data_IF_186405164281
#
_entry.id   IF_186405164281
#
_cell.length_a   1.000
_cell.length_b   1.000
_cell.length_c   1.000
_cell.angle_alpha   90.00
_cell.angle_beta   90.00
_cell.angle_gamma   90.00
#
_symmetry.space_group_name_H-M   'P 1'
#
loop_
_entity.id
_entity.type
_entity.pdbx_description
1 polymer ?
#
# COMPACT_ATOMS: atom_id res chain seq x y z
N UNK A 1 -28.17 -21.58 13.10
CA UNK A 1 -27.78 -22.36 12.03
C UNK A 1 -29.06 -22.78 11.01
N UNK A 2 -29.09 -21.42 10.36
CA UNK A 2 -30.15 -21.26 9.61
C UNK A 2 -29.74 -21.08 8.04
N UNK A 3 -29.77 -22.29 7.48
CA UNK A 3 -29.65 -22.66 6.35
C UNK A 3 -30.39 -21.65 5.46
N UNK A 4 -30.31 -20.69 4.50
CA UNK A 4 -31.00 -19.84 3.61
C UNK A 4 -31.77 -21.35 2.34
N UNK A 5 -32.93 -21.69 2.89
CA UNK A 5 -33.29 -22.47 1.67
C UNK A 5 -34.47 -22.36 0.75
N UNK A 6 -34.55 -22.43 -0.74
CA UNK A 6 -35.56 -22.14 -1.42
C UNK A 6 -36.73 -22.93 -1.01
N UNK A 7 -38.20 -22.18 -1.50
CA UNK A 7 -39.33 -23.34 -1.37
C UNK A 7 -39.83 -24.48 -1.08
N UNK A 8 -38.43 -24.86 -2.08
CA UNK A 8 -37.96 -26.51 -2.17
C UNK A 8 -37.55 -27.15 -1.35
N UNK A 9 -36.61 -26.48 -0.46
CA UNK A 9 -35.26 -26.88 0.07
C UNK A 9 -34.60 -27.08 -0.28
N UNK A 10 -34.29 -26.18 -1.46
CA UNK A 10 -32.61 -26.22 -2.04
C UNK A 10 -31.43 -25.30 -1.44
N UNK A 11 -30.55 -25.40 -1.59
CA UNK A 11 -29.55 -24.28 -1.05
C UNK A 11 -30.06 -23.03 -2.12
N UNK A 12 -30.13 -22.31 -1.81
CA UNK A 12 -30.18 -21.00 -2.39
C UNK A 12 -28.66 -20.63 -2.71
N UNK A 13 -28.76 -20.36 -4.68
CA UNK A 13 -27.36 -20.01 -5.06
C UNK A 13 -27.47 -18.32 -4.21
N UNK A 14 -26.31 -18.22 -4.05
CA UNK A 14 -26.68 -16.44 -3.73
C UNK A 14 -27.04 -15.71 -5.34
N UNK A 15 -27.86 -14.60 -5.06
CA UNK A 15 -28.71 -14.26 -6.13
C UNK A 15 -27.44 -13.19 -7.12
N UNK A 16 -27.58 -13.65 -8.45
CA UNK A 16 -26.23 -12.45 -9.26
C UNK A 16 -26.59 -10.78 -8.61
N UNK A 17 -25.79 -10.14 -8.07
CA UNK A 17 -25.55 -9.21 -7.97
C UNK A 17 -26.50 -8.20 -9.00
N UNK A 18 -27.41 -7.66 -9.11
CA UNK A 18 -27.85 -6.81 -10.51
C UNK A 18 -26.56 -6.03 -10.98
N UNK A 19 -26.63 -6.00 -11.94
CA UNK A 19 -25.38 -5.44 -12.75
C UNK A 19 -25.70 -3.91 -12.74
N UNK A 20 -24.58 -3.13 -11.71
CA UNK A 20 -24.42 -1.75 -12.15
C UNK A 20 -24.23 -1.23 -13.51
N UNK A 21 -24.79 -0.05 -14.11
CA UNK A 21 -24.10 0.52 -15.27
C UNK A 21 -22.57 1.01 -14.90
N UNK A 22 -22.27 1.91 -14.09
CA UNK A 22 -20.80 1.48 -13.61
C UNK A 22 -20.18 0.74 -12.55
N UNK A 23 -18.85 0.38 -12.84
CA UNK A 23 -17.72 -0.03 -11.31
C UNK A 23 -16.65 0.92 -11.13
N UNK A 24 -16.69 1.14 -9.88
CA UNK A 24 -15.37 1.87 -8.97
C UNK A 24 -14.61 0.84 -8.35
N UNK A 25 -13.25 1.14 -9.04
CA UNK A 25 -12.68 0.03 -8.25
C UNK A 25 -11.13 0.91 -8.07
N UNK A 26 -10.54 1.10 -6.73
CA UNK A 26 -9.36 1.84 -6.04
C UNK A 26 -8.58 1.20 -5.85
N UNK A 27 -7.44 0.95 -6.51
CA UNK A 27 -6.08 0.12 -6.01
C UNK A 27 -5.35 1.12 -5.34
N UNK A 28 -4.89 0.77 -4.23
CA UNK A 28 -4.11 1.60 -3.03
C UNK A 28 -2.56 0.78 -2.70
N UNK A 29 -1.46 1.35 -2.44
CA UNK A 29 -0.16 0.60 -2.14
C UNK A 29 0.80 1.70 -1.76
N UNK A 30 2.12 1.06 -1.42
CA UNK A 30 3.26 1.81 -1.68
C UNK A 30 3.73 1.79 -2.95
N UNK A 31 4.57 2.72 -3.38
CA UNK A 31 5.06 2.10 -5.01
C UNK A 31 6.38 1.54 -4.58
N UNK A 32 6.15 0.03 -6.00
CA UNK A 32 7.12 -0.99 -5.65
C UNK A 32 5.69 -2.24 -5.72
N UNK A 33 4.94 -2.51 -4.92
CA UNK A 33 3.69 -3.39 -4.66
C UNK A 33 2.95 -3.62 -5.81
N UNK A 34 3.20 -3.11 -6.73
CA UNK A 34 2.38 -3.51 -8.37
C UNK A 34 0.78 -2.72 -8.40
N UNK A 35 0.71 -2.00 -7.85
CA UNK A 35 -0.85 -0.96 -7.78
C UNK A 35 -1.08 -0.41 -9.31
N UNK A 36 -0.15 -0.09 -10.08
CA UNK A 36 -0.60 0.32 -11.53
C UNK A 36 -0.98 -0.79 -12.43
N UNK A 37 0.34 -2.12 -12.05
CA UNK A 37 0.05 -2.62 -13.08
C UNK A 37 -1.33 -3.70 -12.81
N UNK A 38 -1.63 -3.94 -11.17
CA UNK A 38 -3.05 -4.28 -10.82
C UNK A 38 -3.99 -3.35 -11.78
N UNK A 39 -4.32 -2.26 -11.54
CA UNK A 39 -5.46 -1.15 -12.16
C UNK A 39 -5.42 -1.38 -13.81
N UNK A 40 -4.43 -1.66 -14.53
CA UNK A 40 -3.48 -2.44 -15.18
C UNK A 40 -4.27 -3.40 -16.37
N UNK A 41 -4.33 -4.34 -15.21
CA UNK A 41 -4.83 -5.72 -15.67
C UNK A 41 -6.20 -5.66 -15.63
N UNK A 42 -7.06 -5.19 -14.71
CA UNK A 42 -8.41 -4.94 -14.21
C UNK A 42 -8.92 -4.13 -15.62
N UNK A 43 -8.46 -2.81 -16.14
CA UNK A 43 -8.69 -2.25 -16.74
C UNK A 43 -8.81 -2.69 -18.13
N UNK A 44 -7.92 -3.70 -18.59
CA UNK A 44 -7.60 -4.23 -19.73
C UNK A 44 -8.83 -5.48 -19.83
N UNK A 45 -9.02 -6.47 -18.72
CA UNK A 45 -9.60 -6.97 -18.45
C UNK A 45 -11.64 -6.96 -19.13
N UNK A 46 -11.47 -5.48 -18.61
CA UNK A 46 -13.29 -4.78 -18.39
C UNK A 46 -13.06 -4.25 -20.02
N UNK A 47 -12.05 -3.70 -20.56
CA UNK A 47 -12.11 -3.44 -22.25
C UNK A 47 -12.16 -5.02 -22.78
N UNK A 48 -11.75 -6.19 -22.91
CA UNK A 48 -12.10 -7.26 -23.23
C UNK A 48 -12.96 -8.01 -22.97
N UNK A 49 -13.91 -7.16 -22.01
CA UNK A 49 -15.79 -7.55 -21.65
C UNK A 49 -16.19 -6.50 -22.44
N UNK A 50 -15.62 -5.42 -22.93
CA UNK A 50 -16.87 -4.97 -23.90
C UNK A 50 -16.83 -3.77 -23.05
N UNK A 51 -16.50 -2.99 -22.20
CA UNK A 51 -17.03 -2.00 -20.66
C UNK A 51 -15.76 -0.38 -21.90
N UNK A 52 -16.08 0.27 -21.21
CA UNK A 52 -15.89 1.63 -21.30
C UNK A 52 -14.60 1.61 -20.31
N UNK A 53 -13.44 1.86 -20.09
CA UNK A 53 -12.76 2.21 -19.01
C UNK A 53 -12.20 3.35 -19.20
N UNK A 54 -12.01 3.76 -17.67
CA UNK A 54 -11.20 5.75 -17.17
C UNK A 54 -10.52 5.31 -16.41
N UNK A 55 -9.02 5.65 -16.34
CA UNK A 55 -8.13 5.29 -15.25
C UNK A 55 -7.89 6.79 -14.97
N UNK A 56 -7.33 6.76 -14.03
CA UNK A 56 -6.37 8.40 -13.33
C UNK A 56 -5.98 7.76 -12.21
N UNK A 57 -4.45 8.14 -12.23
CA UNK A 57 -3.42 7.73 -10.98
C UNK A 57 -2.57 9.17 -10.37
N UNK A 58 -2.37 8.55 -9.17
CA UNK A 58 -2.13 9.81 -8.33
C UNK A 58 -0.23 9.12 -7.53
N UNK A 59 0.91 9.46 -8.03
CA UNK A 59 1.90 9.09 -7.90
C UNK A 59 2.62 9.94 -7.06
N UNK A 60 3.14 9.69 -5.89
CA UNK A 60 3.76 11.14 -5.14
C UNK A 60 4.86 11.18 -6.05
N UNK A 61 5.02 12.23 -5.96
CA UNK A 61 7.18 12.97 -6.26
C UNK A 61 7.85 11.28 -6.41
N UNK A 62 7.49 10.56 -5.31
CA UNK A 62 8.27 9.11 -5.10
C UNK A 62 7.84 8.12 -5.77
N UNK A 63 8.36 7.82 -6.93
CA UNK A 63 8.39 6.61 -7.83
C UNK A 63 8.47 4.89 -6.90
N UNK A 64 9.32 5.30 -5.68
CA UNK A 64 9.40 4.26 -5.29
C UNK A 64 9.38 4.28 -3.62
N UNK A 65 8.53 3.71 -2.65
CA UNK A 65 8.50 4.09 -1.16
C UNK A 65 7.83 5.28 -0.89
N UNK A 66 6.57 5.69 -1.99
CA UNK A 66 5.94 6.99 -2.02
C UNK A 66 4.18 6.04 -1.73
N UNK A 67 3.06 6.77 -1.20
CA UNK A 67 1.68 6.18 -1.77
C UNK A 67 1.80 6.17 -3.32
N UNK A 68 0.58 5.65 -3.53
CA UNK A 68 -0.09 5.31 -4.75
C UNK A 68 -1.12 4.63 -4.80
N UNK A 69 -1.96 6.15 -5.41
CA UNK A 69 -3.27 5.50 -5.77
C UNK A 69 -3.80 5.40 -7.40
N UNK A 70 -4.56 4.34 -7.92
CA UNK A 70 -4.65 4.05 -9.24
C UNK A 70 -6.61 3.80 -8.80
N UNK A 71 -7.12 5.14 -9.74
CA UNK A 71 -8.68 4.82 -9.54
C UNK A 71 -8.74 4.31 -10.76
N UNK A 72 -9.72 3.19 -10.93
CA UNK A 72 -10.39 2.57 -12.00
C UNK A 72 -12.17 2.79 -12.39
N UNK A 73 -12.70 3.21 -13.47
CA UNK A 73 -14.25 3.04 -13.36
C UNK A 73 -13.74 2.86 -14.73
N UNK A 74 -15.38 1.64 -14.87
CA UNK A 74 -15.42 0.62 -15.82
C UNK A 74 -17.18 0.89 -16.24
N UNK A 75 -17.37 0.51 -17.28
CA UNK A 75 -19.23 0.39 -17.40
C UNK A 75 -19.45 0.43 -19.02
N UNK A 76 -20.86 1.07 -18.91
CA UNK A 76 -21.60 0.88 -20.28
C UNK A 76 -21.56 2.48 -20.59
N UNK A 77 -21.30 3.41 -19.76
CA UNK A 77 -21.48 4.81 -19.95
C UNK A 77 -20.59 5.45 -19.12
N UNK A 78 -19.61 6.27 -19.29
CA UNK A 78 -18.95 6.85 -18.34
C UNK A 78 -17.99 8.51 -18.67
N UNK A 79 -18.25 9.05 -17.70
CA UNK A 79 -17.98 10.70 -18.14
C UNK A 79 -16.97 11.18 -17.80
N UNK A 80 -15.81 9.90 -16.55
CA UNK A 80 -14.41 10.58 -16.02
C UNK A 80 -14.43 9.47 -15.57
N UNK A 81 -12.67 9.83 -14.84
CA UNK A 81 -12.36 8.75 -14.22
C UNK A 81 -11.85 9.38 -13.02
N UNK A 82 -12.28 10.27 -12.28
CA UNK A 82 -12.28 10.37 -10.85
C UNK A 82 -13.82 9.78 -9.74
N UNK A 83 -13.58 9.27 -9.00
CA UNK A 83 -14.55 9.07 -7.72
C UNK A 83 -15.77 9.87 -6.80
N UNK A 84 -16.52 9.96 -6.38
CA UNK A 84 -16.88 10.67 -4.93
C UNK A 84 -16.71 9.99 -3.76
N UNK A 85 -16.51 10.51 -3.08
CA UNK A 85 -16.71 10.23 -1.62
C UNK A 85 -17.92 9.09 -1.65
N UNK A 86 -17.36 7.82 -1.03
CA UNK A 86 -18.62 6.65 -0.60
C UNK A 86 -18.93 5.84 -1.39
N UNK A 87 -18.64 6.51 -3.14
CA UNK A 87 -18.64 5.63 -4.43
C UNK A 87 -18.02 4.23 -4.71
N UNK A 88 -17.15 3.89 -3.86
CA UNK A 88 -16.61 2.68 -4.14
C UNK A 88 -16.96 1.46 -4.21
N UNK A 89 -17.13 0.40 -5.47
CA UNK A 89 -17.38 -0.80 -4.87
C UNK A 89 -16.05 -1.66 -4.89
N UNK A 90 -15.23 -1.84 -4.98
CA UNK A 90 -14.03 -2.05 -4.92
C UNK A 90 -12.77 -1.24 -4.33
N UNK A 91 -12.47 -1.93 -3.50
CA UNK A 91 -10.81 -1.39 -2.72
C UNK A 91 -10.40 -2.46 -2.43
N UNK A 92 -8.90 -2.47 -3.40
CA UNK A 92 -7.71 -3.61 -3.28
C UNK A 92 -6.15 -2.62 -2.87
N UNK A 93 -5.93 -3.01 -1.41
CA UNK A 93 -4.76 -2.23 -0.74
C UNK A 93 -3.82 -3.20 -0.38
N UNK A 94 -2.68 -2.96 -1.28
CA UNK A 94 -1.51 -3.55 -1.61
C UNK A 94 -0.39 -3.46 0.14
N UNK A 95 -1.18 -2.51 0.80
CA UNK A 95 -0.78 -2.11 1.73
C UNK A 95 -1.26 -1.62 2.92
N UNK A 96 -1.15 -2.10 4.19
CA UNK A 96 -2.93 -1.96 5.44
C UNK A 96 -2.75 -0.44 5.41
N UNK A 97 -1.97 0.57 5.54
CA UNK A 97 -2.08 1.89 5.99
C UNK A 97 -2.38 2.89 4.69
N UNK A 98 -2.20 2.11 3.86
CA UNK A 98 -3.43 2.71 2.38
C UNK A 98 -4.35 2.55 2.25
N UNK A 99 -4.80 1.21 2.63
CA UNK A 99 -6.30 1.11 3.20
C UNK A 99 -7.24 2.75 3.64
N UNK A 100 -6.34 2.38 5.00
CA UNK A 100 -6.58 3.76 5.79
C UNK A 100 -7.28 5.19 5.93
N UNK A 101 -6.05 5.13 4.33
CA UNK A 101 -5.92 6.52 4.21
C UNK A 101 -6.98 6.93 3.12
N UNK A 102 -8.00 6.15 2.43
CA UNK A 102 -8.75 6.21 1.37
C UNK A 102 -9.98 5.50 2.01
N UNK A 103 -10.47 5.56 2.83
CA UNK A 103 -11.46 5.01 3.48
C UNK A 103 -13.12 6.22 3.15
N UNK A 104 -12.42 7.29 2.98
CA UNK A 104 -13.31 7.88 2.75
C UNK A 104 -14.09 7.40 1.16
N UNK A 105 -13.38 6.91 0.51
CA UNK A 105 -14.13 6.77 -0.78
C UNK A 105 -15.18 5.38 -0.84
N UNK A 106 -15.28 4.73 0.90
CA UNK A 106 -15.68 3.39 1.03
C UNK A 106 -16.86 3.37 1.80
N UNK A 107 -18.07 2.86 1.53
CA UNK A 107 -19.09 2.88 2.04
C UNK A 107 -19.38 1.49 2.82
N UNK A 108 -20.62 1.18 3.41
CA UNK A 108 -21.39 -0.33 3.95
C UNK A 108 -20.72 -1.13 3.19
N UNK A 109 -20.96 -1.53 2.11
CA UNK A 109 -20.75 -1.98 1.01
C UNK A 109 -20.05 -2.45 0.16
N UNK A 110 -18.78 -1.55 0.42
CA UNK A 110 -17.60 -1.46 -0.66
C UNK A 110 -16.54 -2.78 -0.03
N UNK A 111 -16.25 -3.52 -1.16
CA UNK A 111 -15.75 -4.69 -0.88
C UNK A 111 -14.32 -4.36 -0.94
N UNK A 112 -13.51 -4.85 0.11
CA UNK A 112 -12.34 -4.09 0.75
C UNK A 112 -11.56 -5.52 0.67
N UNK A 113 -10.12 -5.95 -0.47
CA UNK A 113 -8.91 -6.80 -0.16
C UNK A 113 -7.93 -6.20 0.22
N UNK A 114 -7.69 -6.32 1.66
CA UNK A 114 -6.39 -5.50 2.20
C UNK A 114 -5.07 -6.70 2.44
N UNK A 115 -4.04 -6.36 2.02
CA UNK A 115 -2.82 -6.74 2.01
C UNK A 115 -2.35 -6.52 3.79
N UNK A 116 -2.07 -7.22 4.90
CA UNK A 116 -1.05 -6.79 5.83
C UNK A 116 0.20 -6.47 5.77
N UNK A 117 0.32 -6.07 4.57
CA UNK A 117 2.05 -6.19 4.04
C UNK A 117 2.13 -4.42 5.09
N UNK A 118 3.39 -4.51 5.62
CA UNK A 118 3.68 -2.95 5.97
C UNK A 118 5.32 -2.73 5.49
N UNK A 119 5.19 -1.67 4.35
CA UNK A 119 6.21 -0.79 4.03
C UNK A 119 6.58 -0.12 4.32
N UNK A 120 7.76 0.53 5.26
CA UNK A 120 8.04 1.86 5.88
C UNK A 120 8.93 2.56 4.86
N UNK A 121 8.18 3.75 4.27
CA UNK A 121 9.19 4.09 3.51
C UNK A 121 10.74 4.64 3.77
N UNK A 122 11.39 4.59 2.67
CA UNK A 122 12.60 5.14 3.13
C UNK A 122 13.25 6.43 3.96
N UNK A 123 12.06 7.47 3.70
CA UNK A 123 12.22 8.75 4.10
C UNK A 123 11.66 8.75 5.73
N UNK A 124 11.31 7.93 6.38
CA UNK A 124 11.03 7.72 7.68
C UNK A 124 12.14 7.24 8.34
N UNK A 125 13.34 6.09 8.02
CA UNK A 125 14.95 6.16 8.07
C UNK A 125 15.72 7.17 7.86
N UNK A 126 15.49 8.55 7.49
CA UNK A 126 16.33 9.62 7.28
C UNK A 126 16.61 10.62 8.21
N UNK A 127 15.65 10.55 9.37
CA UNK A 127 15.93 11.05 10.94
C UNK A 127 16.38 10.34 11.65
N UNK A 128 17.57 10.73 12.21
CA UNK A 128 18.29 9.89 12.93
C UNK A 128 18.19 11.17 14.36
N UNK A 129 17.44 10.45 15.54
CA UNK A 129 17.36 10.77 17.17
C UNK A 129 18.33 11.08 17.65
N UNK A 130 19.26 11.72 18.43
CA UNK A 130 20.35 11.44 19.23
C UNK A 130 19.31 11.49 20.34
N UNK A 131 20.00 10.11 21.42
CA UNK A 131 20.34 9.65 22.87
C UNK A 131 21.54 10.20 23.56
N UNK A 132 21.94 10.96 24.30
CA UNK A 132 22.40 11.31 24.96
C UNK A 132 22.99 11.04 26.65
N UNK A 133 23.68 9.75 26.60
CA UNK A 133 23.90 10.02 28.25
C UNK A 133 24.86 10.67 29.01
N UNK A 134 24.56 11.42 29.86
CA UNK A 134 24.26 12.40 30.78
C UNK A 134 25.32 12.26 31.63
N UNK A 135 25.71 10.79 31.83
CA UNK A 135 26.49 10.26 33.32
C UNK A 135 28.16 10.23 32.50
N UNK A 136 27.85 10.18 30.82
CA UNK A 136 29.34 9.87 30.07
C UNK A 136 29.37 11.12 29.12
N UNK A 137 28.86 11.97 29.27
CA UNK A 137 28.82 13.33 28.35
C UNK A 137 29.51 14.39 29.84
N UNK A 138 30.69 14.39 28.69
CA UNK A 138 31.43 15.90 29.07
C UNK A 138 31.46 16.87 28.60
N UNK A 139 30.37 17.22 27.38
CA UNK A 139 30.79 18.50 26.84
C UNK A 139 31.29 18.95 26.21
N UNK A 140 32.47 17.91 25.26
CA UNK A 140 33.44 18.71 24.83
C UNK A 140 33.51 19.19 23.07
N UNK A 141 31.85 19.06 23.13
CA UNK A 141 31.52 19.61 21.54
C UNK A 141 32.29 19.09 20.18
N UNK A 142 33.03 18.06 20.42
CA UNK A 142 33.20 16.99 19.03
C UNK A 142 32.33 16.94 18.02
N UNK A 143 30.95 16.65 18.44
CA UNK A 143 30.08 16.58 17.49
C UNK A 143 28.90 17.66 16.85
N UNK A 144 29.92 18.61 17.76
CA UNK A 144 28.87 20.05 17.33
C UNK A 144 30.29 20.35 15.98
N UNK A 145 31.48 20.26 15.79
CA UNK A 145 32.37 20.71 15.46
C UNK A 145 32.14 19.60 14.02
N UNK A 146 31.65 18.65 13.80
CA UNK A 146 31.80 17.50 12.62
C UNK A 146 30.76 18.19 11.42
N UNK A 147 29.51 19.09 11.97
CA UNK A 147 28.47 19.49 11.13
C UNK A 147 28.48 21.10 10.50
N UNK A 148 28.78 21.69 10.12
CA UNK A 148 29.33 22.65 9.58
C UNK A 148 28.08 23.51 8.63
N UNK A 149 26.90 24.26 8.58
CA UNK A 149 27.18 25.51 10.32
C UNK A 149 25.71 25.27 10.67
N UNK A 150 25.69 24.64 11.43
CA UNK A 150 24.52 24.99 12.62
C UNK A 150 23.22 24.30 12.34
N UNK A 151 23.02 23.18 13.15
CA UNK A 151 22.00 22.53 13.38
C UNK A 151 21.85 22.68 15.25
N UNK A 152 20.33 23.48 15.46
CA UNK A 152 19.71 23.68 16.08
C UNK A 152 18.98 22.15 17.01
N UNK A 153 19.56 21.58 18.15
CA UNK A 153 18.95 20.37 18.67
C UNK A 153 18.12 21.17 19.61
N UNK A 154 17.25 20.82 19.56
CA UNK A 154 16.24 21.39 20.82
C UNK A 154 15.46 19.79 21.56
N UNK A 155 15.87 19.88 22.79
CA UNK A 155 15.19 18.77 23.64
C UNK A 155 13.94 18.41 23.84
N UNK A 156 13.91 17.36 23.99
CA UNK A 156 12.56 16.37 23.12
C UNK A 156 12.00 16.26 24.74
N UNK A 157 10.12 16.07 24.62
CA UNK A 157 9.94 16.04 26.02
C UNK A 157 10.38 14.51 26.71
N UNK A 158 10.79 13.93 26.44
CA UNK A 158 11.43 13.06 26.91
C UNK A 158 12.96 13.51 27.26
N UNK A 159 12.75 12.90 28.69
CA UNK A 159 14.49 13.75 29.68
C UNK A 159 15.93 13.10 29.03
N UNK A 160 16.48 13.87 28.23
CA UNK A 160 17.55 13.21 27.87
C UNK A 160 17.78 13.50 26.08
N UNK A 161 16.86 13.49 25.44
CA UNK A 161 16.92 13.17 23.81
C UNK A 161 16.66 14.35 22.99
N UNK A 162 17.25 14.55 21.82
CA UNK A 162 17.66 15.65 21.14
C UNK A 162 16.60 15.52 19.69
N UNK A 163 16.00 16.21 18.84
CA UNK A 163 15.87 16.18 17.67
C UNK A 163 16.35 16.80 16.85
N UNK A 164 16.69 17.09 15.55
CA UNK A 164 17.52 17.39 14.59
C UNK A 164 15.98 18.19 13.40
N UNK A 165 16.39 19.58 13.37
CA UNK A 165 15.16 20.30 13.23
C UNK A 165 15.22 20.47 11.79
N UNK A 166 15.99 20.74 11.14
CA UNK A 166 16.54 21.43 9.52
C UNK A 166 17.69 21.51 9.06
N UNK A 167 17.77 21.19 7.74
CA UNK A 167 19.03 20.62 6.59
C UNK A 167 18.36 21.34 5.77
N UNK A 168 19.83 21.30 4.96
CA UNK A 168 19.99 22.10 3.32
C UNK A 168 18.54 22.00 2.11
N UNK A 169 18.31 22.91 1.30
CA UNK A 169 17.85 22.90 0.71
C UNK A 169 18.60 22.70 -1.08
N UNK A 170 17.27 21.81 -1.72
CA UNK A 170 17.69 21.74 -2.89
C UNK A 170 17.28 22.49 -3.96
N UNK A 171 17.51 22.94 -5.39
CA UNK A 171 16.95 23.29 -6.44
C UNK A 171 17.29 22.31 -7.87
N UNK A 172 16.70 22.82 -8.49
CA UNK A 172 16.87 22.14 -10.11
C UNK A 172 17.30 23.38 -10.54
N UNK A 173 18.47 23.25 -11.60
CA UNK A 173 18.97 23.89 -12.33
C UNK A 173 18.92 23.43 -13.62
N UNK A 174 18.69 23.68 -14.62
CA UNK A 174 19.21 22.85 -15.65
C UNK A 174 19.16 21.77 -15.95
N UNK A 175 18.37 20.73 -14.96
CA UNK A 175 18.00 19.35 -15.07
C UNK A 175 19.31 18.61 -14.46
N UNK A 176 19.69 19.64 -13.53
CA UNK A 176 21.11 19.10 -12.45
C UNK A 176 20.73 19.04 -11.51
N UNK A 177 20.47 18.43 -10.08
CA UNK A 177 20.10 19.03 -8.85
C UNK A 177 21.75 19.02 -8.22
N UNK A 178 21.60 20.60 -8.05
CA UNK A 178 22.89 21.00 -7.50
C UNK A 178 22.56 21.65 -5.98
N UNK A 179 23.62 20.92 -5.03
CA UNK A 179 23.80 21.51 -3.45
C UNK A 179 24.30 22.57 -3.79
N UNK A 180 23.70 23.43 -3.09
CA UNK A 180 24.02 25.03 -2.90
C UNK A 180 25.39 24.63 -1.66
N UNK A 181 26.45 25.95 -1.89
CA UNK A 181 27.83 25.23 -1.58
C UNK A 181 28.22 25.76 -0.20
N UNK A 182 27.22 25.57 0.91
CA UNK A 182 27.36 25.15 2.42
C UNK A 182 26.89 24.28 2.44
N UNK A 183 26.59 23.23 2.09
CA UNK A 183 25.99 22.07 2.32
C UNK A 183 26.83 20.39 1.73
N UNK A 184 27.06 19.93 2.50
CA UNK A 184 27.99 18.50 1.99
C UNK A 184 26.71 17.01 2.23
N UNK A 185 25.36 17.40 2.30
CA UNK A 185 24.45 16.13 1.78
C UNK A 185 24.42 14.80 3.07
N UNK A 186 23.61 15.29 4.23
CA UNK A 186 23.60 14.01 5.17
C UNK A 186 23.15 12.96 4.70
N UNK A 187 24.41 11.94 4.17
CA UNK A 187 23.89 10.69 4.27
C UNK A 187 25.37 10.08 4.78
N UNK A 188 26.25 11.02 5.83
CA UNK A 188 27.09 10.67 5.96
C UNK A 188 27.57 11.43 7.43
N UNK A 189 26.35 11.33 8.27
CA UNK A 189 26.36 12.21 10.17
C UNK A 189 26.66 10.94 10.84
N UNK A 190 27.86 11.01 11.26
CA UNK A 190 29.20 10.06 11.83
C UNK A 190 29.43 9.94 12.80
N UNK A 191 27.80 10.19 13.87
CA UNK A 191 28.21 10.81 15.27
C UNK A 191 28.53 8.96 15.71
N UNK A 192 28.06 7.80 15.30
CA UNK A 192 28.29 6.64 15.74
C UNK A 192 30.47 6.29 15.92
N UNK A 193 31.25 7.02 15.76
CA UNK A 193 32.89 6.98 15.88
C UNK A 193 32.82 8.73 15.83
N UNK A 194 32.76 9.37 16.86
CA UNK A 194 32.65 10.58 16.95
C UNK A 194 33.02 10.92 18.44
N UNK A 195 32.37 10.26 19.36
CA UNK A 195 32.17 10.48 21.06
C UNK A 195 33.07 9.25 21.06
N UNK A 196 34.28 9.84 21.86
CA UNK A 196 35.38 9.01 22.55
C UNK A 196 34.52 8.79 23.62
N UNK A 197 33.68 9.23 24.18
CA UNK A 197 33.48 8.64 25.59
C UNK A 197 31.88 7.65 25.46
N UNK A 198 31.52 7.27 23.55
CA UNK A 198 30.11 6.67 23.53
C UNK A 198 29.23 6.91 24.20
N UNK A 199 29.30 8.29 24.83
CA UNK A 199 28.04 9.12 25.24
C UNK A 199 26.78 9.71 24.54
N UNK A 200 26.74 9.46 23.14
CA UNK A 200 25.82 9.68 21.89
C UNK A 200 25.87 8.56 20.98
N UNK A 201 24.56 8.25 21.25
CA UNK A 201 23.86 7.22 19.93
C UNK A 201 23.04 7.70 19.37
N UNK A 202 23.00 7.47 17.86
CA UNK A 202 22.34 7.71 16.89
C UNK A 202 21.57 6.66 16.27
N UNK A 203 20.08 6.93 16.63
CA UNK A 203 19.11 5.90 16.16
C UNK A 203 17.62 6.65 15.68
N UNK A 204 16.89 5.44 15.08
CA UNK A 204 15.38 5.88 14.69
C UNK A 204 14.53 5.66 15.26
N UNK A 205 13.69 6.15 16.15
CA UNK A 205 12.71 5.46 17.02
C UNK A 205 11.19 6.25 15.95
N UNK A 206 10.35 5.16 15.62
CA UNK A 206 9.56 5.40 14.84
C UNK A 206 8.46 4.23 15.07
N UNK A 207 7.31 4.37 15.70
CA UNK A 207 6.56 2.93 16.07
C UNK A 207 5.10 3.40 14.79
N UNK A 208 5.52 2.10 14.15
CA UNK A 208 4.06 1.55 12.98
C UNK A 208 3.00 1.56 14.00
N UNK A 209 2.09 2.19 13.14
CA UNK A 209 0.31 1.48 14.01
C UNK A 209 0.17 0.03 13.84
N UNK A 210 -0.22 -0.22 15.20
CA UNK A 210 -0.65 -1.91 15.50
C UNK A 210 -1.34 -2.19 14.25
N UNK A 211 -1.02 -3.54 13.78
CA UNK A 211 -1.97 -4.08 12.29
C UNK A 211 -3.55 -4.24 13.07
N UNK A 212 -3.61 -4.81 14.46
CA UNK A 212 -4.48 -5.27 14.88
C UNK A 212 -5.41 -3.46 15.12
N UNK A 213 -4.61 -2.85 15.41
CA UNK A 213 -5.69 -0.96 15.47
C UNK A 213 -6.37 -0.85 13.79
N UNK A 214 -5.40 -1.05 12.89
CA UNK A 214 -5.82 -0.48 11.61
C UNK A 214 -7.03 -1.66 10.90
N UNK A 215 -6.73 -2.73 11.17
CA UNK A 215 -7.79 -3.79 10.59
C UNK A 215 -9.29 -3.42 11.49
N UNK A 216 -9.16 -3.29 12.61
CA UNK A 216 -11.10 -2.95 13.69
C UNK A 216 -11.44 -1.38 12.83
N UNK A 217 -10.35 -0.38 12.56
CA UNK A 217 -11.16 0.87 11.74
C UNK A 217 -11.42 0.37 10.20
N UNK A 218 -10.55 -0.45 9.49
CA UNK A 218 -10.86 -0.99 8.54
C UNK A 218 -12.41 -1.93 8.62
N UNK A 219 -12.78 -2.91 9.43
CA UNK A 219 -13.61 -3.52 9.20
C UNK A 219 -14.58 -2.32 9.99
N UNK A 220 -15.15 -1.41 10.59
CA UNK A 220 -15.56 -0.58 10.93
C UNK A 220 -16.34 -0.07 9.80
N UNK A 221 -15.84 0.30 8.60
CA UNK A 221 -15.98 0.92 7.47
C UNK A 221 -16.81 0.18 6.79
N UNK A 222 -16.85 -0.91 6.30
CA UNK A 222 -17.36 -1.90 5.49
C UNK A 222 -17.95 -3.36 6.41
N UNK A 223 -19.25 -4.22 5.51
CA UNK A 223 -19.38 -5.18 6.14
C UNK A 223 -18.03 -6.56 5.61
N UNK A 224 -17.90 -6.34 3.80
CA UNK A 224 -17.48 -6.86 3.07
C UNK A 224 -15.87 -6.59 3.02
N UNK A 225 -15.08 -7.30 3.93
CA UNK A 225 -13.73 -6.73 4.47
C UNK A 225 -12.72 -8.06 4.44
N UNK A 226 -11.74 -8.26 3.64
CA UNK A 226 -11.23 -9.41 3.49
C UNK A 226 -9.71 -8.60 3.90
N UNK A 227 -9.13 -9.18 5.05
CA UNK A 227 -7.43 -9.12 5.64
C UNK A 227 -6.90 -9.75 5.51
N UNK A 228 -5.58 -10.19 4.93
CA UNK A 228 -5.11 -11.59 4.41
C UNK A 228 -3.74 -10.95 4.64
N UNK A 229 -2.61 -12.02 4.53
CA UNK A 229 -0.92 -11.31 4.03
C UNK A 229 -0.63 -12.33 3.06
N UNK A 230 -0.65 -11.52 1.64
CA UNK A 230 -0.98 -11.57 -0.25
C UNK A 230 0.89 -12.27 0.18
N UNK A 231 1.65 -11.63 0.60
CA UNK A 231 3.24 -11.84 0.60
C UNK A 231 3.51 -13.03 0.88
N UNK A 232 3.06 -13.68 2.35
CA UNK A 232 2.80 -14.99 2.71
C UNK A 232 2.31 -15.88 1.65
N UNK A 233 1.29 -16.22 0.78
CA UNK A 233 0.80 -16.70 0.23
C UNK A 233 1.68 -16.76 -1.58
N UNK A 234 1.95 -15.53 -1.76
CA UNK A 234 3.08 -15.52 -2.82
C UNK A 234 4.11 -15.97 -2.89
N UNK A 235 4.87 -15.88 -1.57
CA UNK A 235 5.78 -16.56 -1.46
C UNK A 235 5.39 -18.58 -1.12
N UNK A 236 4.78 -18.71 -0.73
CA UNK A 236 3.91 -20.14 -0.61
C UNK A 236 3.87 -20.47 -2.28
N UNK A 237 3.21 -19.24 -2.95
CA UNK A 237 3.01 -19.77 -4.26
C UNK A 237 4.91 -19.95 -5.47
N UNK A 238 5.67 -19.73 -4.43
CA UNK A 238 7.05 -19.74 -5.25
C UNK A 238 7.58 -18.54 -5.47
N UNK A 239 7.00 -16.96 -5.60
CA UNK A 239 7.66 -16.09 -5.39
C UNK A 239 6.91 -14.80 -5.01
N UNK A 240 7.43 -14.11 -3.78
CA UNK A 240 6.93 -12.75 -3.41
C UNK A 240 6.52 -11.62 -4.34
N UNK A 241 6.90 -11.40 -5.51
CA UNK A 241 6.65 -10.74 -6.29
C UNK A 241 5.61 -10.79 -7.31
N UNK A 242 4.54 -11.74 -6.84
CA UNK A 242 3.21 -12.52 -7.59
C UNK A 242 2.08 -11.97 -6.03
N UNK A 243 2.47 -11.55 -5.19
CA UNK A 243 1.47 -11.04 -4.10
C UNK A 243 0.59 -9.89 -4.95
N UNK A 244 0.80 -9.16 -5.93
CA UNK A 244 -0.33 -8.41 -6.74
C UNK A 244 -1.15 -9.07 -7.27
N UNK A 245 -0.69 -10.66 -7.45
CA UNK A 245 -1.67 -11.63 -8.27
C UNK A 245 -2.51 -12.09 -7.32
N UNK A 246 -1.98 -12.79 -6.51
CA UNK A 246 -2.92 -13.12 -5.55
C UNK A 246 -4.21 -12.28 -4.70
N UNK A 247 -3.91 -11.02 -5.28
CA UNK A 247 -4.94 -9.86 -4.28
C UNK A 247 -5.79 -10.07 -5.59
N UNK A 248 -5.98 -9.70 -7.07
CA UNK A 248 -6.61 -9.99 -8.59
C UNK A 248 -7.48 -11.37 -8.55
N UNK A 249 -6.56 -12.07 -8.20
CA UNK A 249 -7.03 -13.38 -7.53
C UNK A 249 -8.51 -13.84 -6.65
N UNK A 250 -8.13 -12.98 -5.78
CA UNK A 250 -8.96 -12.88 -4.39
C UNK A 250 -10.59 -12.37 -5.14
N UNK A 251 -10.09 -11.20 -5.50
CA UNK A 251 -11.04 -10.51 -6.40
C UNK A 251 -12.05 -10.89 -7.30
N UNK A 252 -11.65 -11.93 -8.13
CA UNK A 252 -11.81 -12.78 -9.05
C UNK A 252 -12.31 -14.27 -8.52
N UNK A 253 -12.75 -14.40 -7.25
CA UNK A 253 -13.02 -15.46 -6.53
C UNK A 253 -14.18 -15.07 -5.91
N UNK A 254 -14.23 -13.61 -5.37
CA UNK A 254 -15.45 -13.13 -4.79
C UNK A 254 -16.37 -12.53 -5.82
N UNK A 255 -15.79 -12.62 -7.48
CA UNK A 255 -17.22 -12.46 -8.29
C UNK A 255 -17.36 -10.74 -7.75
N UNK A 256 -17.21 -9.62 -7.23
CA UNK A 256 -17.77 -8.47 -6.97
C UNK A 256 -18.33 -7.68 -8.26
N UNK A 257 -17.80 -7.44 -9.49
CA UNK A 257 -17.64 -7.19 -10.62
C UNK A 257 -17.45 -7.96 -11.33
N UNK A 258 -18.02 -7.40 -12.60
CA UNK A 258 -19.01 -8.32 -13.81
C UNK A 258 -17.31 -8.58 -14.77
N UNK A 259 -16.05 -8.90 -13.89
CA UNK A 259 -15.05 -9.40 -15.02
C UNK A 259 -15.16 -10.61 -14.86
N UNK A 260 -14.85 -11.88 -15.50
CA UNK A 260 -14.73 -13.16 -15.84
C UNK A 260 -13.20 -13.23 -15.30
N UNK A 261 -13.22 -14.79 -14.59
CA UNK A 261 -11.90 -15.72 -14.15
C UNK A 261 -10.75 -15.54 -15.17
N UNK A 262 -11.58 -15.93 -15.96
CA UNK A 262 -10.87 -16.47 -17.31
C UNK A 262 -10.07 -15.08 -18.16
N UNK A 263 -10.97 -14.14 -18.18
CA UNK A 263 -10.30 -12.55 -18.97
C UNK A 263 -9.34 -12.06 -17.96
N UNK A 264 -9.39 -12.02 -16.48
CA UNK A 264 -8.82 -11.98 -15.39
C UNK A 264 -7.22 -12.35 -15.20
N UNK A 265 -7.53 -13.80 -15.32
CA UNK A 265 -6.50 -14.40 -15.80
C UNK A 265 -5.73 -14.61 -16.77
N UNK A 266 -6.02 -14.88 -18.19
CA UNK A 266 -5.37 -14.47 -19.42
C UNK A 266 -4.94 -12.96 -19.31
N UNK A 267 -5.43 -12.19 -18.97
CA UNK A 267 -4.65 -10.76 -18.76
C UNK A 267 -3.77 -10.27 -18.20
N UNK A 268 -3.64 -10.98 -16.48
CA UNK A 268 -2.63 -11.63 -15.96
C UNK A 268 -1.49 -12.32 -16.80
N UNK A 269 -1.52 -13.42 -17.79
CA UNK A 269 -0.70 -13.44 -18.06
C UNK A 269 -0.11 -12.72 -19.07
N UNK A 270 -0.54 -11.67 -19.88
CA UNK A 270 -0.30 -10.95 -20.46
C UNK A 270 0.76 -9.62 -20.16
N UNK A 271 0.15 -9.06 -18.96
CA UNK A 271 1.54 -8.72 -18.09
C UNK A 271 2.34 -9.05 -17.22
N UNK A 272 2.24 -10.14 -17.80
CA UNK A 272 3.63 -11.24 -16.99
C UNK A 272 4.80 -11.28 -18.00
N UNK A 273 6.13 -11.55 -17.40
CA UNK A 273 7.13 -12.17 -18.35
C UNK A 273 6.68 -13.29 -18.70
N UNK A 274 6.95 -13.72 -19.38
CA UNK A 274 6.82 -15.35 -20.02
C UNK A 274 7.23 -16.70 -19.07
N UNK A 275 8.82 -16.27 -18.75
CA UNK A 275 9.08 -17.04 -17.66
C UNK A 275 8.55 -17.06 -16.13
N UNK A 276 7.92 -15.99 -16.16
CA UNK A 276 7.20 -15.87 -14.92
C UNK A 276 5.58 -16.23 -14.88
N UNK A 277 4.95 -16.67 -15.90
CA UNK A 277 3.34 -17.61 -16.26
C UNK A 277 3.14 -17.94 -14.86
N UNK A 278 3.93 -19.19 -15.17
CA UNK A 278 3.51 -20.49 -14.25
C UNK A 278 3.58 -19.95 -12.33
N UNK A 279 3.97 -19.25 -11.90
CA UNK A 279 4.60 -18.69 -10.78
C UNK A 279 3.18 -17.82 -10.55
N UNK A 280 2.79 -16.79 -11.47
CA UNK A 280 1.85 -16.07 -11.46
C UNK A 280 0.53 -16.61 -11.44
N UNK A 281 0.45 -17.64 -12.21
CA UNK A 281 -0.52 -18.62 -12.36
C UNK A 281 -1.75 -19.29 -10.99
N UNK A 282 -0.34 -19.98 -10.40
CA UNK A 282 -0.52 -20.48 -9.21
C UNK A 282 -0.63 -19.41 -8.21
N UNK A 283 -0.15 -18.44 -7.79
CA UNK A 283 -0.52 -17.19 -6.99
C UNK A 283 -2.24 -16.39 -7.02
N UNK A 284 -2.49 -16.58 -8.60
CA UNK A 284 -4.01 -16.35 -9.00
C UNK A 284 -4.55 -17.09 -8.90
N UNK A 285 -4.31 -18.38 -8.34
CA UNK A 285 -5.42 -19.31 -8.24
C UNK A 285 -5.57 -19.55 -6.54
N UNK A 286 -4.35 -19.44 -6.12
CA UNK A 286 -4.45 -19.61 -4.65
C UNK A 286 -5.20 -18.37 -4.11
N UNK A 287 -5.35 -16.60 -4.85
CA UNK A 287 -5.90 -16.19 -4.07
C UNK A 287 -7.39 -15.97 -4.66
N UNK A 288 -7.92 -16.89 -5.55
CA UNK A 288 -9.07 -17.03 -6.44
C UNK A 288 -9.89 -18.76 -5.54
N UNK A 289 -9.31 -19.35 -5.16
CA UNK A 289 -9.78 -20.34 -3.99
C UNK A 289 -10.18 -19.43 -2.35
N UNK A 290 -9.34 -18.70 -2.14
CA UNK A 290 -9.31 -17.43 -0.90
C UNK A 290 -10.62 -16.65 -1.01
N UNK A 291 -10.68 -16.19 -1.99
CA UNK A 291 -12.07 -15.64 -2.50
C UNK A 291 -13.13 -15.97 -2.23
N UNK A 292 -13.60 -17.44 -3.14
CA UNK A 292 -14.62 -18.00 -3.58
C UNK A 292 -15.03 -18.51 -1.77
N UNK A 293 -13.81 -19.08 -0.76
CA UNK A 293 -14.09 -19.69 0.26
C UNK A 293 -14.43 -18.48 0.96
N UNK A 294 -14.26 -16.96 1.13
CA UNK A 294 -14.95 -15.37 1.06
C UNK A 294 -16.07 -15.29 1.05
N UNK A 295 -16.22 -15.43 -0.34
CA UNK A 295 -17.74 -15.53 -0.59
C UNK A 295 -18.91 -16.13 -0.09
N UNK A 296 -18.42 -17.44 -0.13
CA UNK A 296 -19.13 -18.20 0.59
C UNK A 296 -19.75 -18.31 2.11
N UNK A 297 -19.05 -17.40 2.69
CA UNK A 297 -18.98 -17.17 4.41
C UNK A 297 -19.87 -15.86 4.49
N UNK A 298 -19.84 -15.13 3.54
CA UNK A 298 -20.49 -13.85 3.60
C UNK A 298 -22.02 -13.78 2.95
N UNK A 299 -22.35 -14.78 1.82
CA UNK A 299 -23.19 -15.08 1.33
C UNK A 299 -24.15 -16.36 1.53
#
# INVERSE_FOLDING_TARGET
>A
MALDLDDKGNLRAAEPLEEKENYNALCVGIGGTGVIRASMILGWAALQEGYKVRTAETHGMSQRGGSVSSYLRFGKTLEGPFMVEGDLDVLIAFEISEALRNLNFANTDTLMIVSTNAVIPPSVLTHKTLKIDMTKCIGCGNCVAHCIPNHVFFESKQEHYFTLLKGPTRKVINGHTRVLESCTGCAQCIIDKVCPFDAIEAYNEWEYPEIKAMEKDIKSTSQNVLILDANKIAIEAGNILTANVVLLGVLAGINRIPLSVEILNKTVKMFVPKKAIDVNERAFNEGLKIGKEFKENIL
#
